data_IF_794614667198
#
_entry.id   IF_794614667198
#
_cell.length_a   1.000
_cell.length_b   1.000
_cell.length_c   1.000
_cell.angle_alpha   90.00
_cell.angle_beta   90.00
_cell.angle_gamma   90.00
#
_symmetry.space_group_name_H-M   'P 1'
#
loop_
_entity.id
_entity.type
_entity.pdbx_description
1 polymer ?
#
# COMPACT_ATOMS: atom_id res chain seq x y z
N UNK A 1 -12.01 -12.05 -1.33
CA UNK A 1 -12.47 -10.40 -1.87
C UNK A 1 -12.03 -9.98 -2.95
N UNK A 2 -12.99 -8.87 -3.58
CA UNK A 2 -11.86 -8.09 -4.46
C UNK A 2 -11.36 -7.13 -3.97
N UNK A 3 -10.32 -6.80 -4.72
CA UNK A 3 -9.90 -5.47 -4.26
C UNK A 3 -9.83 -4.60 -4.95
N UNK A 4 -10.31 -2.81 -4.46
CA UNK A 4 -10.50 -2.19 -5.44
C UNK A 4 -10.47 -0.94 -4.85
N UNK A 5 -9.60 -0.56 -5.76
CA UNK A 5 -8.57 0.93 -5.50
C UNK A 5 -9.29 2.62 -5.98
N UNK A 6 -9.13 3.26 -4.91
CA UNK A 6 -9.51 4.85 -5.65
C UNK A 6 -8.81 5.43 -6.75
N UNK A 7 -9.19 6.19 -7.29
CA UNK A 7 -8.19 6.79 -8.27
C UNK A 7 -6.64 7.62 -7.85
N UNK A 8 -7.13 8.01 -6.83
CA UNK A 8 -6.26 8.59 -5.87
C UNK A 8 -5.19 7.90 -5.23
N UNK A 9 -5.25 6.38 -4.92
CA UNK A 9 -4.34 5.75 -4.57
C UNK A 9 -4.01 4.79 -5.78
N UNK A 10 -4.17 4.61 -6.36
CA UNK A 10 -3.02 4.65 -7.69
C UNK A 10 -2.22 5.42 -7.93
N UNK A 11 -2.77 6.61 -8.63
CA UNK A 11 -1.77 7.76 -8.37
C UNK A 11 -0.80 8.32 -7.35
N UNK A 12 -1.02 7.63 -6.30
CA UNK A 12 -0.22 7.57 -4.80
C UNK A 12 1.01 6.80 -5.21
N UNK A 13 0.44 5.52 -5.36
CA UNK A 13 1.31 4.39 -5.81
C UNK A 13 2.68 4.53 -6.78
N UNK A 14 1.93 5.03 -7.90
CA UNK A 14 3.09 5.36 -8.45
C UNK A 14 3.57 6.51 -8.70
N UNK A 15 3.50 7.50 -8.02
CA UNK A 15 4.18 8.68 -7.08
C UNK A 15 4.84 8.12 -6.35
N UNK A 16 4.87 7.44 -5.35
CA UNK A 16 5.94 6.70 -4.43
C UNK A 16 7.03 6.14 -5.26
N UNK A 17 6.60 5.06 -6.24
CA UNK A 17 7.70 4.48 -7.01
C UNK A 17 8.61 5.26 -7.56
N UNK A 18 7.94 6.28 -8.01
CA UNK A 18 9.11 7.31 -8.94
C UNK A 18 9.50 8.12 -8.49
N UNK A 19 9.28 8.48 -7.14
CA UNK A 19 10.32 9.62 -6.30
C UNK A 19 11.03 8.76 -5.31
N UNK A 20 11.24 7.18 -4.89
CA UNK A 20 11.91 6.59 -5.16
C UNK A 20 13.11 5.88 -6.08
N UNK A 21 12.47 5.85 -6.94
CA UNK A 21 13.16 5.44 -8.05
C UNK A 21 13.95 6.59 -8.55
N UNK A 22 14.30 8.17 -8.58
CA UNK A 22 14.59 9.56 -8.51
C UNK A 22 16.32 8.88 -8.11
N UNK A 23 16.86 8.32 -6.48
CA UNK A 23 16.99 8.20 -5.99
C UNK A 23 17.51 6.41 -5.99
N UNK A 24 17.03 5.61 -6.01
CA UNK A 24 17.57 4.26 -6.27
C UNK A 24 16.24 3.37 -7.00
N UNK A 25 16.52 2.88 -7.89
CA UNK A 25 15.77 2.00 -8.60
C UNK A 25 15.22 0.80 -8.60
N UNK A 26 16.39 0.49 -7.69
CA UNK A 26 16.20 -1.30 -7.46
C UNK A 26 15.26 -1.20 -5.57
N UNK A 27 15.31 0.11 -4.94
CA UNK A 27 14.54 0.30 -3.57
C UNK A 27 13.43 0.55 -3.91
N UNK A 28 13.18 1.28 -5.02
CA UNK A 28 11.36 1.69 -5.59
C UNK A 28 10.90 0.37 -6.42
N UNK A 29 11.81 -0.56 -7.25
CA UNK A 29 10.94 -2.11 -7.41
C UNK A 29 10.94 -2.51 -5.83
N UNK A 30 12.03 -3.07 -4.77
CA UNK A 30 11.88 -3.87 -3.34
C UNK A 30 10.63 -3.41 -2.72
N UNK A 31 10.34 -1.66 -2.51
CA UNK A 31 9.32 -1.49 -2.19
C UNK A 31 7.46 -1.65 -2.71
N UNK A 32 8.14 -1.41 -3.44
CA UNK A 32 6.62 -1.75 -4.61
C UNK A 32 6.13 -3.34 -4.50
N UNK A 33 6.74 -4.26 -4.92
CA UNK A 33 7.10 -5.57 -4.42
C UNK A 33 6.28 -6.13 -3.31
N UNK A 34 6.84 -5.14 -2.01
CA UNK A 34 6.24 -5.51 -1.14
C UNK A 34 4.90 -4.75 -0.60
N UNK A 35 4.82 -3.76 -1.18
CA UNK A 35 3.05 -3.09 -1.25
C UNK A 35 2.51 -4.08 -2.08
N UNK A 36 2.68 -4.42 -3.43
CA UNK A 36 1.74 -5.57 -3.68
C UNK A 36 1.44 -6.66 -3.13
N UNK A 37 2.69 -7.59 -2.77
CA UNK A 37 2.22 -8.63 -1.61
C UNK A 37 1.62 -8.38 -0.31
N UNK A 38 1.66 -7.43 0.20
CA UNK A 38 1.06 -7.19 1.58
C UNK A 38 -0.48 -6.25 1.22
N UNK A 39 -0.81 -5.75 0.06
CA UNK A 39 -2.30 -5.46 -0.24
C UNK A 39 -3.37 -6.54 -0.73
N UNK A 40 -1.84 -7.97 -1.52
CA UNK A 40 -3.01 -8.94 -1.83
C UNK A 40 -3.52 -9.71 -0.54
N UNK A 41 -2.51 -9.73 0.14
CA UNK A 41 -3.26 -10.39 1.69
C UNK A 41 -4.54 -10.11 2.15
N UNK A 42 -4.91 -8.58 1.82
CA UNK A 42 -6.20 -8.33 2.44
C UNK A 42 -7.27 -9.23 1.71
N UNK A 43 -6.70 -9.26 0.57
CA UNK A 43 -8.04 -10.28 -0.24
C UNK A 43 -8.63 -11.57 0.85
N UNK A 44 -7.49 -11.88 1.60
CA UNK A 44 -7.52 -13.08 2.69
C UNK A 44 -8.25 -12.95 3.82
N UNK A 45 -7.36 -11.41 4.30
CA UNK A 45 -7.74 -10.99 5.12
C UNK A 45 -8.10 -9.60 5.60
N UNK A 46 -9.27 -9.52 5.22
CA UNK A 46 -9.37 -7.69 5.11
C UNK A 46 -9.88 -6.89 6.81
N UNK A 47 -9.70 -7.57 7.55
CA UNK A 47 -9.59 -6.95 9.02
C UNK A 47 -7.43 -6.32 9.37
N UNK A 48 -6.87 -7.02 8.60
CA UNK A 48 -5.63 -6.55 8.60
C UNK A 48 -5.63 -5.18 9.05
N UNK A 49 -4.79 -4.59 9.84
CA UNK A 49 -4.48 -3.45 9.98
C UNK A 49 -4.70 -2.77 11.70
N UNK A 50 -4.15 -1.64 11.84
CA UNK A 50 -4.54 -0.65 13.42
C UNK A 50 -5.75 0.06 12.82
N UNK A 51 -6.83 -0.05 14.01
CA UNK A 51 -8.01 1.15 13.56
C UNK A 51 -8.03 2.52 13.39
N UNK A 52 -7.91 3.57 12.39
CA UNK A 52 -7.77 5.17 12.04
C UNK A 52 -8.36 5.60 13.39
N UNK A 53 -7.74 5.97 14.20
CA UNK A 53 -8.77 6.87 15.35
C UNK A 53 -9.71 7.67 14.78
N UNK A 54 -9.39 8.87 14.14
CA UNK A 54 -9.88 10.03 13.49
C UNK A 54 -10.61 9.52 11.75
N UNK A 55 -10.81 8.34 11.74
CA UNK A 55 -11.87 7.80 10.50
C UNK A 55 -12.37 6.27 10.67
N UNK A 56 -13.83 6.66 10.89
CA UNK A 56 -14.31 5.01 11.32
C UNK A 56 -14.56 4.34 10.02
N UNK A 57 -14.05 2.86 10.14
CA UNK A 57 -13.97 2.03 9.21
C UNK A 57 -13.12 2.05 8.29
N UNK A 58 -11.72 2.55 8.75
CA UNK A 58 -10.71 2.84 7.38
C UNK A 58 -9.65 1.64 8.97
N UNK A 59 -8.77 1.06 8.18
CA UNK A 59 -7.94 0.32 9.14
C UNK A 59 -6.22 0.55 7.97
N UNK A 60 -5.24 1.25 8.91
CA UNK A 60 -4.33 1.25 8.14
C UNK A 60 -3.36 -0.05 8.62
N UNK A 61 -2.90 -0.41 7.33
CA UNK A 61 -1.82 -1.33 6.92
C UNK A 61 -0.37 -0.96 7.03
N UNK A 62 0.23 -0.94 8.20
CA UNK A 62 1.81 -0.90 8.42
C UNK A 62 2.07 -2.04 7.34
N UNK A 63 3.45 -1.63 6.34
CA UNK A 63 3.98 -2.40 5.23
C UNK A 63 5.55 -1.77 5.78
N UNK A 64 6.27 -1.72 6.69
CA UNK A 64 7.57 -1.73 6.77
C UNK A 64 8.05 -2.73 8.02
N UNK A 65 9.06 -2.81 8.25
CA UNK A 65 10.03 -3.13 9.30
C UNK A 65 11.20 -2.49 9.13
#
# INVERSE_FOLDING_TARGET
MKLLFTHSSQRDLVRLRDFIAETNSQAARHISQRLVTSINRLADQPETGIDVEELSGTLDLITAD
#
